data_IF_114859697749
#
_entry.id   IF_114859697749
#
_cell.length_a   1.000
_cell.length_b   1.000
_cell.length_c   1.000
_cell.angle_alpha   90.00
_cell.angle_beta   90.00
_cell.angle_gamma   90.00
#
_symmetry.space_group_name_H-M   'P 1'
#
loop_
_entity.id
_entity.type
_entity.pdbx_description
1 polymer ?
#
# COMPACT_ATOMS: atom_id res chain seq x y z
N UNK A 1 -13.23 -21.33 -23.69
CA UNK A 1 -13.48 -20.37 -22.35
C UNK A 1 -14.28 -20.34 -21.52
N UNK A 2 -13.98 -20.99 -20.45
CA UNK A 2 -14.38 -21.28 -19.58
C UNK A 2 -14.99 -20.20 -18.71
N UNK A 3 -16.20 -19.53 -18.05
CA UNK A 3 -16.67 -18.84 -16.85
C UNK A 3 -15.65 -18.65 -15.56
N UNK A 4 -14.49 -18.11 -15.36
CA UNK A 4 -13.63 -17.93 -14.68
C UNK A 4 -12.16 -17.26 -15.07
N UNK A 5 -11.78 -17.07 -16.91
CA UNK A 5 -10.74 -16.61 -16.77
C UNK A 5 -10.97 -14.89 -16.90
N UNK A 6 -10.80 -14.47 -15.47
CA UNK A 6 -10.24 -13.17 -15.49
C UNK A 6 -9.04 -13.18 -15.75
N UNK A 7 -8.37 -11.78 -16.68
CA UNK A 7 -7.17 -11.64 -16.77
C UNK A 7 -6.61 -11.30 -15.50
N UNK A 8 -5.13 -11.75 -15.08
CA UNK A 8 -4.84 -11.51 -14.13
C UNK A 8 -4.08 -10.27 -14.20
N UNK A 9 -5.14 -9.99 -12.49
CA UNK A 9 -4.69 -8.54 -12.27
C UNK A 9 -2.85 -7.96 -11.97
N UNK A 10 -2.56 -7.06 -12.77
CA UNK A 10 -0.91 -7.13 -12.51
C UNK A 10 -1.05 -5.91 -11.07
N UNK A 11 -0.21 -6.97 -10.14
CA UNK A 11 0.23 -6.39 -8.91
C UNK A 11 0.68 -4.79 -8.34
N UNK A 12 0.93 -4.21 -9.85
CA UNK A 12 1.59 -3.02 -10.45
C UNK A 12 1.19 -2.01 -9.47
N UNK A 13 -0.28 -1.58 -8.75
CA UNK A 13 -0.87 -0.72 -8.18
C UNK A 13 -0.46 -1.07 -6.89
N UNK A 14 -0.44 -2.51 -6.02
CA UNK A 14 -0.42 -2.59 -4.71
C UNK A 14 1.46 -1.96 -4.50
N UNK A 15 2.32 -2.39 -5.56
CA UNK A 15 3.68 -2.43 -5.06
C UNK A 15 4.38 -0.85 -5.07
N UNK A 16 3.04 0.02 -6.44
CA UNK A 16 3.51 1.73 -6.77
C UNK A 16 2.70 2.10 -5.50
N UNK A 17 1.72 1.96 -4.54
CA UNK A 17 1.15 2.04 -3.00
C UNK A 17 2.07 2.00 -1.90
N UNK A 18 2.96 0.98 -2.25
CA UNK A 18 4.07 0.53 -1.24
C UNK A 18 4.79 1.15 -0.91
N UNK A 19 5.83 1.52 -2.58
CA UNK A 19 6.69 2.44 -2.60
C UNK A 19 6.46 3.82 -2.41
N UNK A 20 5.36 4.44 -2.62
CA UNK A 20 4.38 5.68 -2.10
C UNK A 20 4.66 5.75 -0.02
N UNK A 21 3.95 4.64 0.02
CA UNK A 21 4.12 4.98 1.50
C UNK A 21 5.29 4.67 1.97
N UNK A 22 6.66 3.88 1.66
CA UNK A 22 7.89 4.03 1.92
C UNK A 22 8.57 5.39 1.50
N UNK A 23 8.60 6.34 0.58
CA UNK A 23 9.06 7.63 0.28
C UNK A 23 8.46 8.59 0.93
N UNK A 24 7.21 8.50 1.38
CA UNK A 24 6.11 9.48 2.54
C UNK A 24 6.75 9.18 3.57
N UNK A 25 7.11 8.53 3.82
CA UNK A 25 7.46 7.54 5.79
C UNK A 25 8.88 8.17 5.94
N UNK A 26 9.43 8.72 5.23
CA UNK A 26 10.90 9.13 5.39
C UNK A 26 10.35 10.56 6.03
N UNK A 27 9.60 11.25 5.50
CA UNK A 27 9.78 12.90 5.70
C UNK A 27 8.60 12.81 6.87
N UNK A 28 8.05 11.94 7.71
CA UNK A 28 6.73 11.65 8.60
C UNK A 28 7.64 12.40 9.80
N UNK A 29 8.71 12.30 9.87
CA UNK A 29 9.49 12.87 11.53
C UNK A 29 10.07 14.25 11.26
N UNK A 30 9.67 14.78 10.12
CA UNK A 30 9.73 16.18 9.91
C UNK A 30 8.62 16.99 10.39
N UNK A 31 7.78 16.20 10.73
CA UNK A 31 6.50 16.72 11.34
C UNK A 31 6.38 17.94 12.50
N UNK A 32 6.00 18.99 12.61
CA UNK A 32 6.09 19.99 13.93
C UNK A 32 5.22 19.35 15.13
N UNK A 33 4.56 18.39 15.14
CA UNK A 33 3.89 17.59 16.26
C UNK A 33 3.61 16.46 16.41
N UNK A 34 4.28 16.02 17.79
CA UNK A 34 3.67 14.79 17.65
C UNK A 34 2.73 14.20 17.57
N UNK A 35 1.55 14.85 17.70
CA UNK A 35 0.40 13.96 17.53
C UNK A 35 0.21 14.01 15.51
N UNK A 36 0.26 14.95 15.06
CA UNK A 36 0.66 15.08 13.54
C UNK A 36 1.38 13.27 13.09
N UNK A 37 2.37 13.29 13.16
CA UNK A 37 3.46 12.56 12.88
C UNK A 37 2.62 10.69 13.35
N UNK A 38 1.76 10.69 14.51
CA UNK A 38 1.62 9.51 14.81
C UNK A 38 0.26 9.32 13.75
N UNK A 39 -0.77 10.34 13.91
CA UNK A 39 -1.65 10.50 12.55
C UNK A 39 -1.35 9.33 11.37
N UNK A 40 -0.41 10.51 10.69
CA UNK A 40 0.51 10.09 9.91
C UNK A 40 1.16 8.68 9.74
N UNK A 41 2.04 8.32 10.66
CA UNK A 41 1.97 6.59 10.87
C UNK A 41 1.05 6.02 10.84
N UNK A 42 -0.50 6.08 11.38
CA UNK A 42 -1.83 5.75 10.88
C UNK A 42 -2.08 5.34 10.06
N UNK A 43 -2.09 6.24 8.80
CA UNK A 43 -2.54 6.90 7.88
C UNK A 43 -1.52 5.74 6.79
N UNK A 44 -0.33 6.03 6.61
CA UNK A 44 0.68 5.46 5.80
C UNK A 44 0.21 3.49 6.32
N UNK A 45 0.10 2.99 7.64
CA UNK A 45 -0.46 2.16 7.93
C UNK A 45 -1.90 1.33 7.36
N UNK A 46 -2.68 2.03 7.36
CA UNK A 46 -3.91 1.85 7.12
C UNK A 46 -3.77 1.78 5.57
N UNK A 47 -3.09 2.21 4.50
CA UNK A 47 -2.89 2.30 3.32
C UNK A 47 -2.06 1.03 2.95
N UNK A 48 -0.82 0.88 3.36
CA UNK A 48 0.37 -0.31 3.33
C UNK A 48 -0.41 -1.75 3.47
N UNK A 49 -1.11 -1.78 4.78
CA UNK A 49 -1.49 -3.17 4.79
C UNK A 49 -2.97 -3.72 3.62
N UNK A 50 -3.89 -3.05 2.95
CA UNK A 50 -4.27 -3.23 1.62
C UNK A 50 -3.87 -3.29 0.64
N UNK A 51 -2.40 -2.29 0.35
CA UNK A 51 -1.87 -2.37 -0.59
C UNK A 51 -1.09 -3.74 -0.43
N UNK A 52 -0.44 -4.05 0.07
CA UNK A 52 0.57 -6.07 0.81
C UNK A 52 -0.80 -6.08 0.58
N UNK A 53 -2.08 -6.60 0.95
CA UNK A 53 -2.67 -7.47 0.40
C UNK A 53 -3.46 -7.67 -0.95
N UNK A 54 -3.48 -6.29 -1.59
CA UNK A 54 -3.76 -6.96 -3.10
C UNK A 54 -2.32 -7.08 -4.19
N UNK A 55 -1.39 -6.82 -3.45
CA UNK A 55 -0.09 -7.22 -4.23
C UNK A 55 -0.02 -8.77 -4.40
N UNK A 56 -0.02 -9.56 -3.05
CA UNK A 56 0.17 -10.57 -2.64
C UNK A 56 -1.30 -11.48 -3.53
N UNK A 57 -1.94 -11.47 -3.16
CA UNK A 57 -3.67 -12.03 -4.01
C UNK A 57 -3.54 -11.57 -5.40
N UNK A 58 -2.72 -10.94 -5.86
CA UNK A 58 -2.53 -10.73 -7.61
C UNK A 58 -1.48 -11.60 -7.67
N UNK A 59 -1.02 -12.05 -7.15
CA UNK A 59 0.46 -13.37 -7.13
C UNK A 59 -0.34 -14.84 -6.82
N UNK A 60 -0.98 -14.67 -5.69
CA UNK A 60 -1.90 -16.19 -5.91
C UNK A 60 -2.49 -16.84 -6.67
N UNK A 61 -2.03 -17.37 -7.50
CA UNK A 61 -2.93 -18.71 -8.47
C UNK A 61 -3.91 -19.47 -8.00
#
# INVERSE_FOLDING_TARGET
>A
MGMGDHPQRTPLYGVVLLLGVLILGIWVHELPYAGLQVLAYILLVMIAAPAFVMTFRDYSR
#
